data_IF_442910192887
#
_entry.id   IF_442910192887
#
_cell.length_a   1.000
_cell.length_b   1.000
_cell.length_c   1.000
_cell.angle_alpha   90.00
_cell.angle_beta   90.00
_cell.angle_gamma   90.00
#
_symmetry.space_group_name_H-M   'P 1'
#
loop_
_entity.id
_entity.type
_entity.pdbx_description
1 polymer ?
#
# COMPACT_ATOMS: atom_id res chain seq x y z
N UNK A 1 -38.74 -14.19 -17.50
CA UNK A 1 -38.53 -12.85 -16.95
C UNK A 1 -37.11 -13.05 -17.10
N UNK A 2 -36.36 -12.06 -18.01
CA UNK A 2 -35.15 -11.88 -18.19
C UNK A 2 -33.73 -11.03 -17.30
N UNK A 3 -33.74 -11.21 -16.03
CA UNK A 3 -32.88 -10.28 -15.57
C UNK A 3 -31.74 -9.58 -16.67
N UNK A 4 -31.62 -8.98 -17.09
CA UNK A 4 -30.82 -8.35 -17.53
C UNK A 4 -30.19 -7.16 -16.13
N UNK A 5 -29.24 -7.81 -15.56
CA UNK A 5 -28.08 -6.81 -15.15
C UNK A 5 -27.29 -6.11 -15.69
N UNK A 6 -27.67 -5.08 -16.06
CA UNK A 6 -26.60 -3.43 -16.20
C UNK A 6 -25.42 -3.26 -15.35
N UNK A 7 -24.53 -4.02 -15.26
CA UNK A 7 -23.29 -3.32 -14.85
C UNK A 7 -22.79 -1.83 -15.62
N UNK A 8 -22.95 -0.34 -15.01
CA UNK A 8 -22.61 0.39 -15.47
C UNK A 8 -20.99 0.40 -15.08
N UNK A 9 -20.17 0.09 -15.94
CA UNK A 9 -18.61 0.07 -15.81
C UNK A 9 -18.57 1.66 -15.61
N UNK A 10 -18.05 2.32 -14.61
CA UNK A 10 -17.99 3.92 -14.63
C UNK A 10 -16.28 3.71 -15.49
N UNK A 11 -15.75 4.30 -16.13
CA UNK A 11 -15.21 4.84 -17.39
C UNK A 11 -13.45 5.07 -16.00
N UNK A 12 -12.74 4.57 -15.71
CA UNK A 12 -12.07 5.40 -14.94
C UNK A 12 -11.18 6.83 -15.48
N UNK A 13 -11.30 7.73 -15.04
CA UNK A 13 -10.37 8.50 -15.70
C UNK A 13 -9.07 8.48 -15.56
N UNK A 14 -8.27 9.07 -16.92
CA UNK A 14 -7.03 8.93 -17.44
C UNK A 14 -6.62 10.50 -17.75
N UNK A 15 -5.83 10.99 -16.75
CA UNK A 15 -5.03 12.39 -17.78
C UNK A 15 -4.43 12.18 -18.47
N UNK A 16 -3.76 13.11 -18.98
CA UNK A 16 -2.29 13.41 -19.76
C UNK A 16 -0.83 13.23 -18.53
N UNK A 17 -0.20 11.85 -18.80
CA UNK A 17 0.80 11.95 -18.07
C UNK A 17 2.62 12.02 -18.68
N UNK A 18 2.65 12.41 -19.92
CA UNK A 18 3.76 12.40 -20.75
C UNK A 18 4.91 13.97 -19.84
N UNK A 19 5.74 13.38 -19.61
CA UNK A 19 7.51 14.15 -19.09
C UNK A 19 6.91 14.04 -17.57
N UNK A 20 5.66 13.73 -16.93
CA UNK A 20 5.58 13.72 -15.50
C UNK A 20 5.97 13.04 -14.47
N UNK A 21 6.94 11.73 -14.79
CA UNK A 21 7.64 10.70 -14.35
C UNK A 21 9.15 11.55 -13.95
N UNK A 22 9.76 12.63 -14.79
CA UNK A 22 11.09 13.19 -14.51
C UNK A 22 10.43 14.62 -13.81
N UNK A 23 9.50 14.86 -13.91
CA UNK A 23 9.53 16.16 -12.98
C UNK A 23 8.79 16.09 -11.35
N UNK A 24 8.95 14.30 -11.46
CA UNK A 24 8.72 13.63 -10.34
C UNK A 24 9.92 12.78 -9.23
N UNK A 25 10.94 13.48 -9.99
CA UNK A 25 12.47 12.84 -9.65
C UNK A 25 13.05 13.57 -8.83
N UNK A 26 13.29 13.15 -7.00
CA UNK A 26 14.04 13.18 -6.19
C UNK A 26 15.50 13.49 -6.04
N UNK A 27 16.09 14.28 -6.42
CA UNK A 27 17.93 14.26 -6.30
C UNK A 27 18.41 13.75 -5.04
N UNK A 28 17.41 14.83 -3.75
CA UNK A 28 18.41 14.14 -2.83
C UNK A 28 17.41 14.45 -1.54
N UNK A 29 16.70 14.03 -0.93
CA UNK A 29 15.97 14.56 0.13
C UNK A 29 17.33 15.18 1.34
N UNK A 30 16.43 15.93 1.93
CA UNK A 30 16.88 16.80 2.86
C UNK A 30 17.47 15.83 4.07
N UNK A 31 19.07 16.02 4.53
CA UNK A 31 19.64 15.09 5.23
C UNK A 31 19.82 13.40 4.78
N UNK A 32 19.68 13.08 4.17
CA UNK A 32 19.50 11.70 3.27
C UNK A 32 21.49 11.56 3.07
N UNK A 33 21.65 10.38 3.64
CA UNK A 33 23.29 9.80 4.01
C UNK A 33 23.72 10.13 1.86
N UNK A 34 25.20 10.27 1.29
CA UNK A 34 25.81 10.23 0.10
C UNK A 34 25.74 8.92 -0.03
N UNK A 35 25.81 8.68 -1.52
CA UNK A 35 25.97 7.11 -2.09
C UNK A 35 24.65 6.40 -1.65
N UNK A 36 23.63 7.02 -1.78
CA UNK A 36 22.91 6.69 -2.13
C UNK A 36 22.48 5.70 -3.63
N UNK A 37 21.98 4.70 -4.25
CA UNK A 37 22.19 3.98 -4.98
C UNK A 37 20.57 3.01 -5.82
N UNK A 38 19.74 4.55 -5.95
CA UNK A 38 18.50 4.42 -6.21
C UNK A 38 18.02 5.42 -6.64
N UNK A 39 17.02 5.30 -7.48
CA UNK A 39 16.30 6.31 -7.69
C UNK A 39 14.87 6.68 -6.64
N UNK A 40 14.32 7.33 -6.43
CA UNK A 40 13.07 8.15 -5.76
C UNK A 40 12.68 9.41 -6.65
N UNK A 41 11.20 9.25 -6.30
CA UNK A 41 10.42 10.07 -7.04
C UNK A 41 8.99 10.08 -6.27
N UNK A 42 8.54 11.55 -6.15
CA UNK A 42 7.36 11.78 -5.12
C UNK A 42 6.74 13.25 -6.02
N UNK A 43 5.49 12.71 -5.95
CA UNK A 43 4.40 13.68 -6.57
C UNK A 43 3.18 13.40 -6.63
N UNK A 44 2.11 13.97 -7.11
CA UNK A 44 0.81 14.45 -7.54
C UNK A 44 0.17 13.43 -8.53
N UNK A 45 -0.94 12.38 -8.15
CA UNK A 45 -1.76 11.77 -8.94
C UNK A 45 -2.94 12.20 -8.86
N UNK A 46 -3.60 13.09 -10.00
CA UNK A 46 -4.59 13.49 -10.14
C UNK A 46 -6.02 12.27 -10.08
N UNK A 47 -6.73 11.49 -9.35
CA UNK A 47 -7.94 11.02 -9.14
C UNK A 47 -9.09 11.11 -9.51
N UNK A 48 -9.75 12.98 -9.05
CA UNK A 48 -10.78 13.61 -9.55
C UNK A 48 -10.45 14.77 -9.44
N UNK A 49 -10.19 14.83 -11.23
CA UNK A 49 -10.31 16.57 -11.50
C UNK A 49 -11.24 17.69 -11.20
N UNK A 50 -12.49 16.84 -11.06
CA UNK A 50 -13.96 18.35 -11.11
C UNK A 50 -13.01 18.53 -9.52
N UNK A 51 -13.25 17.91 -8.20
CA UNK A 51 -12.92 18.12 -7.14
C UNK A 51 -11.72 18.92 -6.68
N UNK A 52 -10.45 18.25 -7.75
CA UNK A 52 -9.12 18.68 -7.77
C UNK A 52 -8.54 17.32 -6.62
N UNK A 53 -9.26 16.48 -6.39
CA UNK A 53 -8.77 15.29 -5.48
C UNK A 53 -7.46 14.62 -6.06
N UNK A 54 -6.31 14.68 -5.39
CA UNK A 54 -5.18 14.49 -5.52
C UNK A 54 -4.55 13.23 -4.71
N UNK A 55 -3.93 12.15 -5.25
CA UNK A 55 -3.32 11.06 -3.72
C UNK A 55 -1.50 11.25 -4.28
N UNK A 56 -1.16 11.32 -3.02
CA UNK A 56 0.27 11.67 -2.86
C UNK A 56 1.09 10.54 -3.33
N UNK A 57 2.12 9.97 -3.88
CA UNK A 57 2.91 9.81 -3.50
C UNK A 57 4.46 9.63 -3.46
N UNK A 58 5.40 8.56 -2.93
CA UNK A 58 6.47 8.21 -2.78
C UNK A 58 6.95 7.02 -3.28
N UNK A 59 7.80 7.04 -4.33
CA UNK A 59 8.82 6.01 -5.08
C UNK A 59 9.65 5.65 -4.99
N UNK A 60 10.18 4.09 -5.10
CA UNK A 60 11.93 4.01 -4.72
C UNK A 60 12.24 3.11 -5.68
N UNK A 61 12.83 3.10 -6.67
CA UNK A 61 13.55 2.22 -7.10
C UNK A 61 14.46 0.79 -6.67
N UNK A 62 14.21 -0.29 -6.71
CA UNK A 62 14.73 -1.41 -6.40
C UNK A 62 16.19 -1.16 -6.47
N UNK A 63 17.15 -1.02 -5.68
CA UNK A 63 18.92 -0.36 -5.83
C UNK A 63 19.37 -1.23 -7.10
N UNK A 64 19.09 -2.82 -7.37
CA UNK A 64 19.76 -3.75 -8.27
C UNK A 64 18.89 -4.07 -9.04
N UNK A 65 18.51 -4.06 -10.64
CA UNK A 65 18.03 -4.86 -11.08
C UNK A 65 16.65 -4.79 -11.31
N UNK A 66 16.14 -3.43 -11.18
CA UNK A 66 14.97 -2.68 -10.78
C UNK A 66 13.53 -3.13 -12.02
N UNK A 67 13.84 -3.13 -13.04
CA UNK A 67 13.69 -3.14 -14.58
C UNK A 67 13.15 -4.59 -14.32
N UNK A 68 13.17 -5.76 -13.59
CA UNK A 68 12.92 -6.80 -13.37
C UNK A 68 12.40 -7.46 -12.36
N UNK A 69 12.39 -5.91 -11.18
CA UNK A 69 11.75 -6.76 -9.96
C UNK A 69 10.16 -6.22 -10.01
N UNK A 70 9.64 -7.26 -9.47
CA UNK A 70 7.87 -6.73 -8.85
C UNK A 70 7.87 -5.34 -7.88
N UNK A 71 6.79 -4.86 -8.79
CA UNK A 71 6.51 -3.27 -8.15
C UNK A 71 5.63 -3.81 -6.86
N UNK A 72 5.84 -3.17 -5.93
CA UNK A 72 5.17 -3.37 -4.23
C UNK A 72 4.50 -1.99 -4.04
N UNK A 73 2.95 -1.42 -4.07
CA UNK A 73 1.90 -0.81 -3.40
C UNK A 73 2.04 -1.24 -1.64
N UNK A 74 2.03 0.31 -0.98
CA UNK A 74 2.35 -0.16 0.13
C UNK A 74 0.98 0.85 1.21
N UNK A 75 0.00 0.68 1.64
CA UNK A 75 -1.06 1.28 2.16
C UNK A 75 -0.91 0.93 4.02
N UNK A 76 -0.80 2.45 4.61
CA UNK A 76 -0.93 2.49 5.72
C UNK A 76 -2.72 2.31 5.90
N UNK A 77 -2.98 2.02 7.32
CA UNK A 77 -4.46 1.76 7.84
C UNK A 77 -4.78 2.94 8.81
N UNK A 78 -5.64 3.00 9.56
CA UNK A 78 -6.24 4.03 10.80
C UNK A 78 -7.38 3.62 10.65
N UNK A 79 -8.47 4.49 9.73
CA UNK A 79 -8.45 5.01 8.39
C UNK A 79 -7.75 6.23 8.73
N UNK A 80 -7.13 6.70 7.44
CA UNK A 80 -6.63 8.00 8.04
C UNK A 80 -4.86 8.14 8.29
N UNK A 81 -4.14 7.28 8.45
CA UNK A 81 -2.59 7.06 8.48
C UNK A 81 -2.38 7.21 7.42
N UNK A 82 -0.90 7.88 6.95
CA UNK A 82 0.10 8.43 6.22
C UNK A 82 1.21 7.23 5.99
N UNK A 83 0.72 6.70 4.56
CA UNK A 83 1.87 5.70 4.53
C UNK A 83 3.50 5.92 3.89
N UNK A 84 3.81 7.19 3.70
CA UNK A 84 5.06 8.01 3.82
C UNK A 84 5.10 8.08 5.28
N UNK A 85 4.45 8.81 5.71
CA UNK A 85 4.44 8.74 7.32
C UNK A 85 5.32 7.44 7.88
N UNK A 86 4.66 6.42 8.34
CA UNK A 86 4.56 5.64 8.93
C UNK A 86 5.11 4.09 8.02
N UNK A 87 4.39 3.92 6.90
CA UNK A 87 4.98 3.04 6.01
C UNK A 87 6.62 3.24 5.38
N UNK A 88 6.60 4.32 4.52
CA UNK A 88 8.01 4.58 4.30
C UNK A 88 8.95 5.18 5.02
N UNK A 89 8.55 6.16 6.17
CA UNK A 89 10.15 6.74 7.23
C UNK A 89 10.03 5.99 8.22
N UNK A 90 9.24 4.71 8.80
CA UNK A 90 8.81 4.22 10.22
C UNK A 90 9.35 2.77 9.69
N UNK A 91 8.77 2.06 8.72
CA UNK A 91 8.36 0.54 8.52
C UNK A 91 9.62 0.07 7.60
N UNK A 92 9.29 0.25 6.32
CA UNK A 92 9.86 -0.79 4.92
C UNK A 92 10.10 0.62 3.94
N UNK A 93 10.30 2.00 4.27
CA UNK A 93 10.89 2.27 3.24
C UNK A 93 12.23 2.69 3.64
N UNK A 94 13.24 2.82 2.45
CA UNK A 94 14.52 3.05 2.40
C UNK A 94 15.36 4.19 3.39
N UNK A 95 14.82 4.78 3.78
CA UNK A 95 14.69 5.64 5.08
C UNK A 95 14.41 5.77 6.54
N UNK A 96 15.54 5.83 7.77
CA UNK A 96 14.75 6.12 8.80
C UNK A 96 14.78 7.64 8.80
N UNK A 97 13.97 8.51 9.72
CA UNK A 97 14.24 9.36 10.42
C UNK A 97 14.98 9.26 11.60
N UNK A 98 15.99 10.18 11.65
CA UNK A 98 17.19 10.41 12.86
C UNK A 98 16.34 10.70 13.78
N UNK A 99 16.46 11.04 15.44
CA UNK A 99 16.48 11.55 16.80
C UNK A 99 16.15 13.16 16.37
N UNK A 100 16.97 13.54 15.91
CA UNK A 100 17.01 15.28 15.51
C UNK A 100 15.92 15.49 15.02
N UNK A 101 15.08 14.44 13.82
CA UNK A 101 14.08 15.10 13.37
C UNK A 101 14.41 15.84 11.84
N UNK A 102 15.45 15.52 11.58
CA UNK A 102 15.79 16.75 10.58
C UNK A 102 16.87 15.45 9.68
N UNK A 103 17.47 14.60 10.24
CA UNK A 103 18.64 14.00 8.96
C UNK A 103 17.92 12.41 8.98
N UNK A 104 18.23 11.85 7.79
CA UNK A 104 18.05 10.27 7.18
C UNK A 104 19.18 9.29 7.84
N UNK A 105 18.69 7.98 8.27
CA UNK A 105 19.69 6.74 7.70
C UNK A 105 19.22 6.02 7.10
N UNK A 106 19.68 5.27 6.67
CA UNK A 106 19.57 4.07 5.32
C UNK A 106 19.18 2.65 6.49
N UNK A 107 17.75 2.71 6.26
CA UNK A 107 17.28 1.31 6.70
C UNK A 107 17.81 -0.05 5.68
N UNK A 108 18.69 -0.86 6.23
CA UNK A 108 19.12 -2.06 5.51
C UNK A 108 18.24 -3.38 5.09
N UNK A 109 17.13 -3.04 6.05
CA UNK A 109 15.69 -3.92 5.61
C UNK A 109 14.80 -3.30 4.68
N UNK A 110 14.91 -2.78 4.13
CA UNK A 110 13.72 -1.92 3.10
C UNK A 110 13.02 -2.63 2.20
N UNK A 111 12.06 -2.70 1.99
CA UNK A 111 11.06 -3.53 1.02
C UNK A 111 10.60 -2.56 -0.03
N UNK A 112 10.77 -0.88 0.23
CA UNK A 112 10.66 0.14 -0.82
C UNK A 112 9.42 0.66 -1.50
N UNK A 113 8.51 0.66 -0.82
CA UNK A 113 7.75 2.26 -1.20
C UNK A 113 6.42 2.46 -0.56
N UNK A 114 5.77 4.30 -0.69
CA UNK A 114 4.56 4.69 0.38
C UNK A 114 3.86 5.75 -0.09
N UNK A 115 3.01 5.66 0.31
CA UNK A 115 1.61 7.20 -0.06
C UNK A 115 1.22 8.12 0.97
N UNK A 116 1.28 9.13 0.51
CA UNK A 116 1.10 10.55 1.71
C UNK A 116 0.43 11.44 1.53
N UNK A 117 1.22 12.57 1.55
CA UNK A 117 0.02 13.80 1.86
C UNK A 117 -1.18 14.04 0.73
N UNK A 118 -1.68 13.25 0.65
CA UNK A 118 -3.09 13.57 -0.31
C UNK A 118 -3.83 14.56 -0.24
N UNK A 119 -4.31 15.36 -0.82
CA UNK A 119 -5.90 16.36 -0.66
C UNK A 119 -6.44 16.20 -1.64
N UNK A 120 -7.62 17.37 -1.04
CA UNK A 120 -8.76 17.51 -2.16
C UNK A 120 -9.15 19.09 -1.79
N UNK A 121 -9.66 19.91 -2.64
CA UNK A 121 -9.76 20.85 -2.46
C UNK A 121 -11.36 21.09 -2.46
N UNK A 122 -12.23 20.19 -2.40
CA UNK A 122 -13.42 20.14 -2.23
C UNK A 122 -13.60 19.91 -0.64
N UNK A 123 -14.14 20.49 0.36
CA UNK A 123 -13.78 20.09 1.86
C UNK A 123 -15.18 18.89 2.04
N UNK A 124 -15.88 18.66 1.54
CA UNK A 124 -17.41 17.31 1.39
C UNK A 124 -16.80 16.32 0.82
N UNK A 125 -15.69 16.24 0.53
CA UNK A 125 -14.49 14.87 -0.08
C UNK A 125 -14.04 14.01 1.50
N UNK A 126 -13.79 15.64 2.68
CA UNK A 126 -13.47 14.75 3.52
C UNK A 126 -14.34 14.05 4.78
N UNK A 127 -15.65 14.69 3.85
CA UNK A 127 -17.14 14.06 4.81
C UNK A 127 -17.52 12.86 4.54
N UNK A 128 -17.29 12.68 3.45
CA UNK A 128 -17.82 11.48 2.46
C UNK A 128 -16.85 10.59 2.19
N UNK A 129 -15.69 9.91 2.93
CA UNK A 129 -14.76 9.11 2.84
C UNK A 129 -15.04 7.77 3.33
N UNK A 130 -14.67 6.28 2.58
CA UNK A 130 -14.71 5.38 2.49
C UNK A 130 -14.72 4.21 1.81
N UNK A 131 -14.56 3.03 2.23
CA UNK A 131 -14.12 1.73 1.90
C UNK A 131 -14.10 1.39 0.06
N UNK A 132 -15.33 1.78 -0.07
CA UNK A 132 -15.27 1.67 -1.61
C UNK A 132 -15.05 2.78 -2.34
N UNK A 133 -15.39 3.98 -2.06
CA UNK A 133 -14.25 4.90 -2.39
C UNK A 133 -12.82 4.73 -2.23
N UNK A 134 -12.05 4.79 -1.23
CA UNK A 134 -10.86 4.20 -1.41
C UNK A 134 -10.32 3.54 -2.42
N UNK A 135 -11.33 2.48 -2.85
CA UNK A 135 -10.72 1.38 -3.80
C UNK A 135 -10.75 2.16 -5.05
N UNK A 136 -11.64 2.65 -5.53
CA UNK A 136 -12.49 3.13 -6.61
C UNK A 136 -10.92 4.13 -6.84
N UNK A 137 -10.69 4.96 -5.77
CA UNK A 137 -9.21 6.48 -5.87
C UNK A 137 -8.52 5.79 -6.25
N UNK A 138 -7.79 4.67 -5.39
CA UNK A 138 -6.36 4.15 -5.52
C UNK A 138 -6.33 2.77 -6.68
N UNK A 139 -7.89 2.71 -7.19
CA UNK A 139 -7.39 2.31 -8.62
C UNK A 139 -6.99 3.31 -9.80
N UNK A 140 -7.56 4.15 -9.92
CA UNK A 140 -7.87 5.62 -10.79
C UNK A 140 -6.64 5.76 -10.62
N UNK A 141 -5.81 6.18 -8.95
CA UNK A 141 -4.01 6.29 -9.02
C UNK A 141 -3.58 5.52 -9.65
N UNK A 142 -2.88 4.07 -9.53
CA UNK A 142 -2.66 2.99 -10.55
C UNK A 142 -2.61 3.00 -12.06
N UNK A 143 -3.81 3.19 -12.74
CA UNK A 143 -3.98 3.54 -14.08
C UNK A 143 -2.79 4.62 -14.52
N UNK A 144 -2.77 5.91 -13.70
CA UNK A 144 -2.74 6.84 -13.93
C UNK A 144 -0.86 6.92 -13.83
N UNK A 145 -0.74 6.62 -12.54
CA UNK A 145 0.67 6.10 -12.21
C UNK A 145 1.04 5.02 -13.51
N UNK A 146 0.46 4.44 -13.96
CA UNK A 146 0.99 2.89 -14.59
C UNK A 146 1.29 3.93 -16.11
N UNK A 147 0.33 5.04 -16.27
CA UNK A 147 0.59 5.55 -17.60
C UNK A 147 2.06 6.32 -17.50
N UNK A 148 2.16 7.44 -16.01
CA UNK A 148 3.23 7.90 -16.23
C UNK A 148 4.36 7.21 -16.03
N UNK A 149 4.71 5.92 -15.56
CA UNK A 149 5.43 5.05 -15.97
C UNK A 149 5.76 3.75 -16.54
N UNK A 150 5.44 4.02 -17.23
CA UNK A 150 5.27 2.96 -18.59
C UNK A 150 6.10 1.63 -18.38
N UNK A 151 6.85 1.84 -18.56
CA UNK A 151 8.16 0.85 -18.21
C UNK A 151 7.94 -0.08 -16.88
N UNK A 152 6.70 0.17 -15.76
CA UNK A 152 6.32 -0.59 -14.92
C UNK A 152 4.92 -1.47 -15.26
N UNK A 153 4.64 -1.28 -16.09
CA UNK A 153 3.23 -2.12 -16.89
C UNK A 153 3.00 -3.00 -17.02
N UNK A 154 4.26 -3.82 -17.38
CA UNK A 154 4.42 -5.28 -17.46
C UNK A 154 5.27 -5.98 -16.20
N UNK A 155 5.49 -5.40 -15.36
CA UNK A 155 5.85 -5.72 -13.75
C UNK A 155 5.10 -6.48 -12.91
N UNK A 156 5.28 -7.80 -12.49
CA UNK A 156 4.42 -7.82 -11.37
C UNK A 156 4.36 -7.47 -10.00
N UNK A 157 2.84 -7.04 -10.35
CA UNK A 157 1.89 -6.03 -9.06
C UNK A 157 1.74 -7.11 -8.01
N UNK A 158 2.52 -6.22 -6.73
CA UNK A 158 1.81 -6.94 -5.37
C UNK A 158 0.85 -5.57 -4.23
N UNK A 159 -0.24 -5.94 -3.41
CA UNK A 159 -0.87 -4.19 -2.97
C UNK A 159 -0.37 -5.17 -1.66
N UNK A 160 0.35 -4.67 -0.54
CA UNK A 160 0.94 -4.76 0.53
C UNK A 160 0.08 -3.70 2.08
N UNK A 161 0.25 -4.02 3.00
CA UNK A 161 -0.71 -2.93 3.70
C UNK A 161 -0.72 -3.43 5.15
N UNK A 162 -1.23 -2.57 6.27
CA UNK A 162 -0.77 -2.50 7.51
C UNK A 162 -2.84 -2.32 8.32
N UNK A 163 -2.30 -2.82 9.33
CA UNK A 163 -3.85 -2.43 10.34
C UNK A 163 -5.67 -2.48 9.96
N UNK A 164 -5.42 -1.27 9.51
CA UNK A 164 -6.99 -1.07 8.82
C UNK A 164 -6.80 -1.02 7.27
N UNK A 165 -5.45 -1.08 6.38
CA UNK A 165 -5.25 -1.48 5.55
C UNK A 165 -5.48 -3.00 5.22
N UNK A 166 -5.81 -4.26 6.09
CA UNK A 166 -6.98 -5.43 6.00
C UNK A 166 -8.12 -5.20 5.43
N UNK A 167 -8.90 -3.88 5.04
CA UNK A 167 -9.80 -3.46 3.95
C UNK A 167 -9.34 -3.14 2.99
N UNK A 168 -8.21 -2.00 3.05
CA UNK A 168 -7.96 -1.46 1.72
C UNK A 168 -7.49 -2.27 0.58
N UNK A 169 -6.50 -3.10 1.29
CA UNK A 169 -5.79 -4.25 -0.04
C UNK A 169 -6.53 -4.95 -0.51
N UNK A 170 -7.44 -5.59 0.09
CA UNK A 170 -8.21 -6.99 -0.35
C UNK A 170 -9.48 -5.73 -1.27
N UNK A 171 -10.12 -4.46 -1.14
CA UNK A 171 -11.42 -4.02 -2.15
C UNK A 171 -10.62 -3.96 -2.87
N UNK A 172 -9.10 -3.17 -2.69
CA UNK A 172 -8.53 -2.36 -4.13
C UNK A 172 -7.99 -3.65 -5.10
N UNK A 173 -7.60 -4.66 -4.51
CA UNK A 173 -7.27 -6.25 -5.20
C UNK A 173 -8.38 -6.64 -6.22
N UNK A 174 -9.33 -6.29 -5.10
CA UNK A 174 -10.70 -6.85 -5.96
C UNK A 174 -11.25 -5.83 -7.43
N UNK A 175 -11.31 -4.67 -6.68
CA UNK A 175 -11.66 -3.88 -7.76
C UNK A 175 -10.11 -3.27 -9.00
N UNK A 176 -9.37 -4.22 -8.71
CA UNK A 176 -8.24 -4.35 -10.23
C UNK A 176 -8.70 -5.71 -11.03
N UNK A 177 -9.23 -6.73 -10.51
CA UNK A 177 -9.60 -7.87 -11.02
C UNK A 177 -10.50 -7.54 -12.20
N UNK A 178 -12.14 -6.62 -11.28
CA UNK A 178 -12.91 -6.37 -11.92
C UNK A 178 -12.61 -5.75 -13.24
N UNK A 179 -11.95 -4.42 -13.06
CA UNK A 179 -11.40 -3.13 -13.92
C UNK A 179 -10.74 -3.91 -14.83
N UNK A 180 -9.65 -4.91 -14.74
CA UNK A 180 -8.87 -5.46 -15.69
C UNK A 180 -9.71 -6.48 -16.67
N UNK A 181 -10.92 -6.65 -16.41
CA UNK A 181 -12.09 -7.23 -17.73
C UNK A 181 -12.30 -5.94 -18.60
N UNK A 182 -11.92 -5.13 -18.33
CA UNK A 182 -12.26 -4.17 -19.41
C UNK A 182 -10.69 -4.27 -20.52
N UNK A 183 -10.79 -4.32 -21.58
CA UNK A 183 -9.71 -4.02 -22.43
C UNK A 183 -9.15 -3.00 -22.61
N UNK A 184 -9.91 -1.58 -22.68
CA UNK A 184 -9.80 -0.70 -23.31
C UNK A 184 -9.34 0.43 -22.37
N UNK A 185 -8.62 -0.45 -20.77
CA UNK A 185 -7.91 0.43 -19.99
C UNK A 185 -6.09 0.02 -19.79
N UNK A 186 -5.59 0.16 -19.14
CA UNK A 186 -4.28 -0.25 -18.68
C UNK A 186 -4.44 -1.56 -17.63
N UNK A 187 -3.87 -2.64 -18.10
CA UNK A 187 -4.26 -4.09 -17.38
C UNK A 187 -2.96 -3.78 -15.93
N UNK A 188 -3.51 -4.17 -15.05
CA UNK A 188 -2.32 -3.74 -14.09
C UNK A 188 -2.53 -5.62 -13.21
N UNK A 189 -1.27 -5.94 -13.72
CA UNK A 189 -0.43 -7.60 -13.37
C UNK A 189 -0.16 -7.89 -11.67
N UNK A 190 -1.99 -7.80 -11.50
CA UNK A 190 -1.62 -8.44 -9.90
C UNK A 190 -1.07 -9.68 -9.85
N UNK A 191 -0.52 -10.35 -8.53
CA UNK A 191 0.09 -11.24 -8.40
C UNK A 191 -0.32 -11.67 -7.25
N UNK A 192 -0.57 -10.57 -5.90
CA UNK A 192 -0.56 -11.04 -4.81
C UNK A 192 -0.84 -9.71 -3.86
N UNK A 193 -1.11 -10.25 -2.53
CA UNK A 193 -1.21 -8.69 -1.75
C UNK A 193 -1.00 -9.40 -0.21
N UNK A 194 -0.01 -8.55 0.46
CA UNK A 194 -0.08 -8.72 1.92
C UNK A 194 -0.32 -7.95 2.90
N UNK A 195 -0.96 -8.40 4.00
CA UNK A 195 -1.28 -7.51 5.27
C UNK A 195 -0.05 -7.51 6.58
N UNK A 196 0.72 -6.50 7.02
CA UNK A 196 1.23 -6.34 8.48
C UNK A 196 1.20 -5.17 9.41
N UNK A 197 1.53 -5.48 10.72
CA UNK A 197 1.77 -4.87 11.83
C UNK A 197 2.67 -3.26 12.30
N UNK A 198 2.50 -2.48 13.44
CA UNK A 198 2.86 -1.70 13.90
C UNK A 198 3.92 -1.71 15.18
N UNK A 199 5.14 -0.40 14.60
CA UNK A 199 6.13 -0.01 15.89
C UNK A 199 5.24 1.68 16.19
N UNK A 200 5.02 1.59 17.35
CA UNK A 200 4.30 2.84 18.27
C UNK A 200 5.58 3.96 18.49
N UNK A 201 6.88 3.66 18.11
CA UNK A 201 8.12 4.46 18.67
C UNK A 201 8.55 5.81 17.93
N UNK A 202 8.25 5.79 16.95
CA UNK A 202 8.76 7.03 16.01
C UNK A 202 8.05 8.15 15.62
N UNK A 203 6.69 8.21 15.72
CA UNK A 203 5.96 9.37 15.08
C UNK A 203 6.22 10.78 15.68
N UNK A 204 6.73 10.68 16.34
CA UNK A 204 6.86 12.49 16.91
C UNK A 204 8.25 12.99 15.46
N UNK A 205 9.39 12.09 15.33
CA UNK A 205 10.17 12.09 14.95
C UNK A 205 10.14 12.35 13.29
N UNK A 206 8.66 11.24 12.75
CA UNK A 206 8.64 11.85 11.79
C UNK A 206 7.43 12.39 11.30
N UNK A 207 6.91 13.22 12.25
CA UNK A 207 5.74 14.47 12.48
C UNK A 207 6.90 15.84 12.25
N UNK A 208 8.10 15.57 12.97
CA UNK A 208 8.89 16.76 12.68
C UNK A 208 9.61 16.82 10.88
N UNK A 209 9.82 15.88 10.80
CA UNK A 209 10.79 15.80 9.39
C UNK A 209 9.69 16.53 8.41
N UNK A 210 8.65 15.49 8.27
CA UNK A 210 8.03 15.67 7.02
C UNK A 210 6.86 17.05 7.07
N UNK A 211 7.25 17.87 8.45
CA UNK A 211 7.18 19.45 8.37
C UNK A 211 8.46 20.02 8.14
N UNK A 212 9.42 20.10 7.95
CA UNK A 212 10.32 20.91 7.40
C UNK A 212 9.63 21.21 5.67
N UNK A 213 10.13 22.51 5.69
CA UNK A 213 9.72 23.14 4.46
C UNK A 213 10.68 22.69 3.12
N UNK A 214 12.07 22.51 3.35
CA UNK A 214 12.46 22.12 2.58
C UNK A 214 12.58 20.55 2.44
N UNK A 215 11.69 19.84 3.39
CA UNK A 215 11.63 18.55 3.32
C UNK A 215 10.08 17.98 1.99
N UNK A 216 9.35 19.41 2.18
CA UNK A 216 8.22 19.29 1.65
C UNK A 216 8.47 19.37 0.35
N UNK A 217 9.35 20.69 0.36
CA UNK A 217 9.85 20.84 -1.08
C UNK A 217 10.60 19.66 -2.19
N UNK A 218 11.33 19.50 -1.22
CA UNK A 218 12.58 18.35 -2.16
C UNK A 218 11.40 16.84 -2.32
N UNK A 219 10.31 16.42 -1.56
CA UNK A 219 8.90 16.11 -1.72
C UNK A 219 7.54 16.03 -2.88
N UNK A 220 7.91 17.31 -3.22
CA UNK A 220 7.17 17.91 -4.68
C UNK A 220 5.66 18.15 -3.60
N UNK A 221 5.72 17.99 -2.18
CA UNK A 221 4.76 18.06 -1.35
C UNK A 221 3.97 19.69 -1.34
N UNK A 222 2.74 19.92 -1.34
CA UNK A 222 2.31 21.88 -1.55
C UNK A 222 2.63 21.62 0.31
N UNK A 223 2.61 23.07 0.44
CA UNK A 223 2.96 23.45 1.66
C UNK A 223 1.93 23.12 2.75
N UNK A 224 2.14 22.37 3.79
CA UNK A 224 1.09 22.17 4.56
C UNK A 224 1.52 21.82 5.91
N UNK A 225 0.96 21.77 6.72
CA UNK A 225 1.04 21.12 8.30
C UNK A 225 0.63 19.61 8.49
N UNK A 226 1.41 18.33 8.21
CA UNK A 226 1.21 17.78 7.83
C UNK A 226 0.75 16.83 8.88
N UNK A 227 0.05 15.77 9.43
CA UNK A 227 -0.14 14.95 10.64
C UNK A 227 -0.03 13.37 10.24
N UNK A 228 0.54 12.63 10.67
CA UNK A 228 0.37 10.48 10.78
C UNK A 228 -0.52 10.55 10.30
N UNK A 229 -1.97 11.17 11.19
CA UNK A 229 -2.92 10.91 11.06
C UNK A 229 -4.15 11.87 11.26
N UNK A 230 -5.20 12.05 10.39
CA UNK A 230 -5.96 12.51 10.10
C UNK A 230 -7.75 12.07 10.75
N UNK A 231 -8.01 12.70 11.56
CA UNK A 231 -9.46 12.27 11.31
C UNK A 231 -10.39 12.88 10.41
N UNK A 232 -11.17 11.53 9.58
CA UNK A 232 -12.46 11.82 8.86
C UNK A 232 -13.26 11.38 8.84
N UNK A 233 -14.32 11.50 8.33
CA UNK A 233 -15.38 10.79 8.68
C UNK A 233 -15.69 9.70 7.36
N UNK A 234 -15.98 8.74 8.10
CA UNK A 234 -15.69 7.48 7.70
C UNK A 234 -17.31 6.77 7.60
N UNK A 235 -17.83 6.82 6.71
CA UNK A 235 -19.28 6.08 6.12
C UNK A 235 -19.54 5.29 5.88
N UNK A 236 -18.10 3.96 5.64
CA UNK A 236 -18.93 2.57 5.58
C UNK A 236 -17.73 2.06 6.09
N UNK A 237 -17.89 0.78 6.97
CA UNK A 237 -16.90 0.07 7.01
C UNK A 237 -17.62 -1.50 7.54
N UNK A 238 -17.71 -2.28 6.57
CA UNK A 238 -18.33 -3.85 6.63
C UNK A 238 -17.53 -4.37 8.14
N UNK A 239 -18.27 -5.45 8.00
CA UNK A 239 -18.22 -5.98 9.41
C UNK A 239 -17.13 -6.88 9.07
N UNK A 240 -17.07 -7.52 7.98
CA UNK A 240 -15.96 -8.82 7.31
C UNK A 240 -15.35 -8.38 5.74
N UNK A 241 -14.21 -8.45 5.76
CA UNK A 241 -13.68 -8.46 4.17
C UNK A 241 -13.70 -10.06 3.85
N UNK A 242 -13.63 -11.52 4.79
CA UNK A 242 -13.38 -12.32 4.64
C UNK A 242 -14.04 -13.00 2.73
N UNK A 243 -15.83 -12.63 2.80
CA UNK A 243 -16.13 -12.78 1.41
C UNK A 243 -15.38 -12.07 0.32
N UNK A 244 -14.71 -11.34 0.36
CA UNK A 244 -13.79 -10.73 -0.41
C UNK A 244 -12.58 -11.07 -0.24
N UNK A 245 -11.62 -11.66 0.41
CA UNK A 245 -10.56 -12.74 0.40
C UNK A 245 -11.02 -14.16 -0.26
N UNK A 246 -12.01 -14.26 -0.02
CA UNK A 246 -12.37 -15.68 -0.75
C UNK A 246 -12.35 -15.43 -1.85
N UNK A 247 -12.83 -14.63 -3.01
CA UNK A 247 -12.74 -14.36 -4.07
C UNK A 247 -11.40 -13.71 -4.94
N UNK A 248 -10.67 -13.45 -4.03
CA UNK A 248 -9.28 -13.10 -4.66
C UNK A 248 -8.56 -14.33 -4.53
N UNK A 249 -8.66 -15.23 -3.54
CA UNK A 249 -7.93 -16.57 -3.46
C UNK A 249 -9.11 -17.26 -5.08
N UNK A 250 -10.06 -17.28 -4.96
CA UNK A 250 -10.84 -17.93 -6.18
C UNK A 250 -10.31 -17.67 -7.72
N UNK A 251 -9.85 -16.40 -7.63
CA UNK A 251 -8.95 -15.90 -8.92
C UNK A 251 -7.40 -15.80 -9.07
N UNK A 252 -7.25 -16.77 -8.20
CA UNK A 252 -5.54 -17.25 -8.56
C UNK A 252 -4.89 -16.21 -7.87
N UNK A 253 -5.46 -15.30 -6.51
CA UNK A 253 -4.47 -14.22 -6.38
C UNK A 253 -3.86 -14.80 -5.34
N UNK A 254 -2.20 -14.54 -5.07
CA UNK A 254 -2.14 -15.04 -3.58
C UNK A 254 -2.22 -14.03 -2.12
N UNK A 255 -2.14 -14.38 -1.03
CA UNK A 255 -2.79 -13.58 -0.48
C UNK A 255 -1.70 -13.96 0.83
N UNK A 256 -1.10 -13.03 1.41
CA UNK A 256 -0.34 -13.14 2.48
C UNK A 256 -0.93 -12.18 4.21
N UNK A 257 -0.83 -12.95 5.20
CA UNK A 257 -1.42 -12.71 6.64
C UNK A 257 -0.71 -12.33 7.74
N UNK A 258 0.25 -10.98 7.81
CA UNK A 258 1.14 -11.40 8.95
C UNK A 258 0.44 -10.65 9.80
N UNK A 259 0.12 -11.08 11.45
CA UNK A 259 0.52 -10.69 12.26
C UNK A 259 1.20 -10.57 13.86
N UNK A 260 1.67 -9.57 14.42
CA UNK A 260 2.84 -9.45 15.37
C UNK A 260 2.09 -9.44 16.40
N UNK A 261 2.32 -10.98 17.49
CA UNK A 261 1.95 -11.82 18.99
C UNK A 261 1.93 -10.53 19.87
N UNK A 262 2.73 -9.56 19.75
CA UNK A 262 2.58 -8.27 20.85
C UNK A 262 1.69 -7.48 20.68
N UNK A 263 0.86 -7.29 19.51
CA UNK A 263 -0.25 -6.10 19.03
C UNK A 263 -1.88 -6.80 19.47
N UNK A 264 -1.78 -5.73 20.28
CA UNK A 264 -2.66 -6.00 21.32
C UNK A 264 -4.34 -5.59 20.37
N UNK A 265 -4.03 -4.34 19.39
CA UNK A 265 -4.99 -4.32 18.52
C UNK A 265 -5.25 -5.36 17.47
N UNK A 266 -4.99 -5.68 16.57
CA UNK A 266 -4.75 -6.81 15.59
C UNK A 266 -4.18 -8.30 16.02
N UNK A 267 -4.54 -9.10 17.44
CA UNK A 267 -3.77 -10.46 17.87
C UNK A 267 -3.82 -10.75 16.60
N UNK A 268 -2.91 -11.94 16.69
CA UNK A 268 -2.31 -13.62 16.03
C UNK A 268 -3.77 -14.12 16.52
N UNK A 269 -4.40 -14.09 17.13
CA UNK A 269 -5.71 -14.94 17.70
C UNK A 269 -7.01 -14.96 16.75
N UNK A 270 -7.20 -13.42 16.67
CA UNK A 270 -8.09 -12.71 15.59
C UNK A 270 -7.77 -12.84 14.18
N UNK A 271 -6.34 -13.09 13.52
CA UNK A 271 -5.99 -13.36 12.01
C UNK A 271 -6.13 -15.40 12.28
N UNK A 272 -5.77 -15.78 12.84
CA UNK A 272 -6.07 -17.23 13.18
C UNK A 272 -7.62 -17.45 12.86
N UNK A 273 -8.68 -17.07 13.65
CA UNK A 273 -10.20 -17.08 13.66
C UNK A 273 -10.60 -17.02 12.26
N UNK A 274 -10.23 -15.74 11.89
CA UNK A 274 -10.25 -15.48 10.84
C UNK A 274 -9.92 -16.51 9.42
N UNK A 275 -8.66 -17.17 9.41
CA UNK A 275 -8.46 -18.19 9.03
C UNK A 275 -8.95 -19.53 8.83
N UNK A 276 -9.56 -19.97 10.09
CA UNK A 276 -10.64 -21.09 10.33
C UNK A 276 -11.46 -21.13 9.65
N UNK A 277 -12.22 -19.61 9.54
CA UNK A 277 -13.25 -19.40 8.95
C UNK A 277 -13.62 -19.40 7.49
N UNK A 278 -12.47 -19.15 7.22
CA UNK A 278 -11.92 -19.41 5.45
C UNK A 278 -12.07 -20.97 5.08
N UNK A 279 -12.10 -21.65 6.07
CA UNK A 279 -12.14 -23.14 5.84
C UNK A 279 -11.81 -23.54 4.65
N UNK A 280 -10.20 -23.10 4.36
CA UNK A 280 -9.45 -23.56 3.41
C UNK A 280 -8.26 -25.08 3.51
N UNK A 281 -8.42 -25.38 2.87
CA UNK A 281 -7.82 -26.96 2.59
C UNK A 281 -6.36 -26.96 2.97
N UNK A 282 -5.75 -26.71 4.40
CA UNK A 282 -4.17 -27.32 4.48
C UNK A 282 -3.57 -27.93 4.37
N UNK A 283 -2.13 -27.44 3.33
CA UNK A 283 -1.29 -28.39 2.78
C UNK A 283 -0.42 -28.56 3.43
N UNK A 284 0.36 -27.64 4.25
CA UNK A 284 1.19 -26.59 4.83
C UNK A 284 0.92 -27.25 6.73
N UNK A 285 0.98 -28.01 7.58
CA UNK A 285 0.75 -27.39 9.18
C UNK A 285 1.59 -26.18 9.59
N UNK A 286 0.76 -26.13 10.56
CA UNK A 286 1.60 -24.48 11.37
C UNK A 286 3.19 -25.23 11.95
N UNK A 287 3.92 -24.13 11.24
CA UNK A 287 5.38 -24.79 11.78
C UNK A 287 6.22 -23.69 11.75
N UNK A 288 7.51 -23.62 12.50
CA UNK A 288 8.34 -22.37 13.15
C UNK A 288 9.18 -21.96 11.21
N UNK A 289 9.00 -20.68 11.53
CA UNK A 289 10.27 -20.08 10.20
C UNK A 289 11.26 -19.23 10.72
N UNK A 290 12.16 -19.56 9.89
CA UNK A 290 13.69 -18.74 9.86
C UNK A 290 14.14 -17.60 9.30
N UNK A 291 14.87 -16.65 9.70
CA UNK A 291 15.77 -16.26 9.08
C UNK A 291 16.39 -16.51 8.58
N UNK A 292 17.24 -15.77 7.13
CA UNK A 292 18.70 -16.07 6.98
C UNK A 292 19.80 -16.46 7.13
N UNK A 293 19.41 -15.66 8.71
CA UNK A 293 20.44 -15.69 9.58
C UNK A 293 20.64 -17.10 10.55
N UNK A 294 19.59 -17.65 10.56
CA UNK A 294 19.28 -19.48 11.00
C UNK A 294 19.26 -18.68 12.59
N UNK A 295 18.47 -17.57 12.93
CA UNK A 295 17.51 -17.21 14.17
C UNK A 295 16.45 -17.51 13.90
N UNK A 296 15.85 -18.08 14.42
CA UNK A 296 14.43 -18.54 14.69
C UNK A 296 13.85 -17.08 14.37
N UNK A 297 12.96 -16.85 13.81
CA UNK A 297 11.89 -15.49 13.23
C UNK A 297 10.43 -16.08 13.65
N UNK A 298 10.85 -16.43 15.15
CA UNK A 298 9.50 -17.37 15.63
C UNK A 298 8.20 -16.57 15.45
N UNK A 299 7.77 -18.02 14.68
CA UNK A 299 6.47 -17.47 13.67
C UNK A 299 6.30 -18.88 12.95
N UNK A 300 4.91 -19.09 13.28
CA UNK A 300 3.95 -20.01 12.37
C UNK A 300 3.33 -19.90 11.51
N UNK A 301 3.75 -21.49 10.46
CA UNK A 301 3.50 -20.95 9.15
C UNK A 301 2.46 -22.15 8.98
N UNK A 302 1.14 -21.70 7.40
CA UNK A 302 0.24 -22.54 7.32
C UNK A 302 -0.43 -22.22 5.84
N UNK A 303 -0.77 -22.74 5.06
CA UNK A 303 -1.62 -22.95 3.73
C UNK A 303 -1.07 -22.49 2.59
N UNK A 304 -0.12 -23.64 1.97
CA UNK A 304 -0.18 -23.59 0.65
C UNK A 304 -1.18 -24.35 0.11
N UNK A 305 -1.95 -23.85 -1.43
CA UNK A 305 -3.10 -25.07 -1.76
C UNK A 305 -2.02 -25.16 -3.33
N UNK A 306 -2.13 -26.46 -3.37
CA UNK A 306 -1.34 -26.77 -4.71
C UNK A 306 -2.35 -26.36 -5.89
N UNK A 307 -1.77 -26.00 -7.11
CA UNK A 307 -2.10 -24.45 -8.53
C UNK A 307 -3.20 -24.08 -8.55
N UNK A 308 -2.73 -22.67 -7.68
CA UNK A 308 -3.03 -21.53 -8.04
C UNK A 308 -3.68 -20.55 -7.00
N UNK A 309 -3.71 -21.15 -5.64
CA UNK A 309 -4.73 -20.11 -4.44
C UNK A 309 -3.48 -20.48 -3.22
N UNK A 310 -2.87 -19.26 -3.31
CA UNK A 310 -1.82 -19.58 -1.99
C UNK A 310 -2.02 -19.11 -0.88
N UNK A 311 -2.70 -18.92 0.11
CA UNK A 311 -2.51 -17.93 1.46
C UNK A 311 -1.67 -18.44 2.72
N UNK A 312 -0.56 -17.82 2.58
CA UNK A 312 0.57 -17.86 3.53
C UNK A 312 0.11 -16.86 5.05
N UNK A 313 -0.27 -17.36 6.41
CA UNK A 313 -0.13 -17.11 7.65
C UNK A 313 0.75 -17.16 7.97
N UNK A 314 1.46 -15.81 8.81
CA UNK A 314 2.42 -15.68 9.39
C UNK A 314 1.94 -15.03 11.08
N UNK A 315 2.49 -15.55 12.18
CA UNK A 315 2.63 -14.72 13.33
C UNK A 315 4.42 -15.07 13.76
N UNK A 316 4.53 -13.34 13.88
CA UNK A 316 5.66 -13.16 15.17
C UNK A 316 5.41 -13.47 16.54
N UNK A 317 6.63 -14.01 16.72
CA UNK A 317 7.24 -13.70 18.54
C UNK A 317 7.85 -12.83 18.65
#
# INVERSE_FOLDING_TARGET
MMIVIVITLRCTYVGPQDGLMEADKIDALPGQPKGVDFNQFAGYVNVDPKTGKSLFYYFVESPQNFSTKPLVLWLNGGPGYSSIGNGAMEESGPFRVNSDGKTLFRNEYAWNNGTGFSYSNNSTDYSNNGDKRTAEDSYTFLVNWLERFPQYKTHDFFVSGKSYAGHFVPQLAYTILSKNKNTNQTVINLKGIAVKDFDPCSDKYVNSYLNLAEVQTALHAKSTNWSACRSLTWTDSPTTVLPTIQQLIASGISVWLYSGDMDARIPVTSSRYSINVLNLSVETAWRPWYSSGGRICRGIQGNDIHHSKRIRAYGSY
#
